data_IF_116322297348
#
_entry.id   IF_116322297348
#
_cell.length_a   1.000
_cell.length_b   1.000
_cell.length_c   1.000
_cell.angle_alpha   90.00
_cell.angle_beta   90.00
_cell.angle_gamma   90.00
#
_symmetry.space_group_name_H-M   'P 1'
#
loop_
_entity.id
_entity.type
_entity.pdbx_description
1 polymer ?
#
# COMPACT_ATOMS: atom_id res chain seq x y z
N UNK A 1 -20.82 -39.17 -4.88
CA UNK A 1 -20.34 -37.55 -4.43
C UNK A 1 -20.25 -37.35 -3.17
N UNK A 2 -19.13 -36.66 -2.83
CA UNK A 2 -18.59 -36.16 -1.93
C UNK A 2 -18.04 -34.97 -1.60
N UNK A 3 -19.04 -33.87 -1.24
CA UNK A 3 -18.89 -32.37 -0.88
C UNK A 3 -18.15 -32.50 0.30
N UNK A 4 -16.96 -31.79 0.03
CA UNK A 4 -16.22 -31.49 0.98
C UNK A 4 -15.74 -30.24 0.45
N UNK A 5 -16.63 -29.07 1.02
CA UNK A 5 -16.06 -27.52 1.07
C UNK A 5 -14.96 -27.21 1.88
N UNK A 6 -13.75 -27.34 1.10
CA UNK A 6 -12.55 -26.73 2.12
C UNK A 6 -12.32 -25.91 2.14
N UNK A 7 -12.48 -24.67 3.49
CA UNK A 7 -12.41 -23.66 4.05
C UNK A 7 -11.99 -22.53 3.19
N UNK A 8 -12.73 -21.51 3.08
CA UNK A 8 -11.99 -19.99 2.55
C UNK A 8 -11.33 -19.99 4.20
N UNK A 9 -9.90 -19.88 4.23
CA UNK A 9 -8.95 -19.04 5.06
C UNK A 9 -8.77 -18.02 4.75
N UNK A 10 -9.65 -17.19 4.95
CA UNK A 10 -9.47 -15.78 5.43
C UNK A 10 -8.51 -15.30 5.99
N UNK A 11 -7.33 -15.03 5.31
CA UNK A 11 -6.23 -14.56 5.65
C UNK A 11 -6.57 -13.16 6.71
N UNK A 12 -6.22 -12.78 7.99
CA UNK A 12 -6.10 -11.87 8.84
C UNK A 12 -6.22 -10.63 8.11
N UNK A 13 -6.84 -10.03 8.36
CA UNK A 13 -6.69 -8.31 8.54
C UNK A 13 -5.38 -8.14 9.03
N UNK A 14 -4.67 -7.45 8.27
CA UNK A 14 -3.76 -6.64 8.22
C UNK A 14 -4.16 -5.61 8.82
N UNK A 15 -3.28 -5.27 10.47
CA UNK A 15 -4.12 -4.25 11.02
C UNK A 15 -4.30 -3.26 11.02
N UNK A 16 -4.88 -2.06 11.19
CA UNK A 16 -5.27 -0.89 10.28
C UNK A 16 -4.90 -0.09 12.11
N UNK A 17 -3.61 -0.13 11.75
CA UNK A 17 -2.74 0.88 13.04
C UNK A 17 -3.02 2.11 12.48
N UNK A 18 -4.18 3.16 13.08
CA UNK A 18 -4.76 4.21 12.29
C UNK A 18 -3.51 5.09 13.73
N UNK A 19 -1.97 5.62 12.88
CA UNK A 19 -1.32 6.44 13.24
C UNK A 19 -1.73 7.96 12.29
N UNK A 20 -2.75 8.67 12.46
CA UNK A 20 -2.65 9.84 11.48
C UNK A 20 -1.66 11.01 11.95
N UNK A 21 -0.60 10.79 11.12
CA UNK A 21 0.64 11.72 10.95
C UNK A 21 0.63 12.70 10.78
N UNK A 22 -0.23 13.56 10.09
CA UNK A 22 -0.13 15.39 9.32
C UNK A 22 1.19 15.32 9.04
N UNK A 23 2.02 15.05 8.18
CA UNK A 23 3.03 15.68 7.36
C UNK A 23 3.20 15.78 5.88
N UNK A 24 2.61 16.80 5.43
CA UNK A 24 2.61 17.40 3.88
C UNK A 24 3.95 17.45 3.71
N UNK A 25 4.82 16.37 3.37
CA UNK A 25 5.89 17.06 2.69
C UNK A 25 6.00 16.19 1.38
N UNK A 26 6.13 17.52 0.54
CA UNK A 26 5.85 17.25 -1.49
C UNK A 26 6.85 16.40 -1.60
N UNK A 27 6.73 15.03 -1.64
CA UNK A 27 7.45 13.91 -2.40
C UNK A 27 7.77 14.20 -3.50
N UNK A 28 8.58 13.91 -4.29
CA UNK A 28 8.67 14.17 -5.75
C UNK A 28 8.77 12.89 -6.59
N UNK A 29 7.62 12.70 -6.56
CA UNK A 29 6.58 11.60 -6.98
C UNK A 29 6.29 12.84 -8.20
N UNK A 30 6.55 12.00 -9.93
CA UNK A 30 6.02 13.10 -10.69
C UNK A 30 4.72 13.42 -10.75
N UNK A 31 4.32 14.63 -11.90
CA UNK A 31 2.65 15.14 -12.01
C UNK A 31 1.91 13.43 -12.13
N UNK A 32 1.01 13.49 -11.67
CA UNK A 32 -0.04 12.04 -11.69
C UNK A 32 -0.16 11.23 -10.91
N UNK A 33 0.31 11.39 -9.58
CA UNK A 33 0.84 10.29 -8.34
C UNK A 33 0.12 11.11 -7.83
N UNK A 34 -0.77 10.23 -6.58
CA UNK A 34 -1.19 10.59 -5.09
C UNK A 34 -0.64 9.34 -4.21
N UNK A 35 -0.31 10.32 -3.26
CA UNK A 35 -0.11 9.97 -1.78
C UNK A 35 -1.15 9.13 -1.08
N UNK A 36 -1.09 7.60 -0.86
CA UNK A 36 -2.06 6.78 -0.36
C UNK A 36 -2.08 6.62 1.00
N UNK A 37 -0.39 5.71 1.29
CA UNK A 37 -0.73 5.59 2.72
C UNK A 37 1.13 5.56 3.07
N UNK A 38 1.40 5.22 4.50
CA UNK A 38 2.85 5.05 4.60
C UNK A 38 3.11 3.71 5.23
N UNK A 39 4.62 3.01 5.05
CA UNK A 39 4.61 1.62 5.39
C UNK A 39 6.32 1.49 6.40
N UNK A 40 6.45 0.60 6.61
CA UNK A 40 7.71 0.50 7.84
C UNK A 40 8.37 -0.15 7.07
N UNK A 41 8.37 -0.96 5.62
CA UNK A 41 8.95 -1.38 4.78
C UNK A 41 9.05 -1.77 3.15
N UNK A 42 9.74 -1.75 2.57
CA UNK A 42 9.49 -1.67 1.17
C UNK A 42 8.56 -3.10 0.53
N UNK A 43 8.67 -4.22 1.53
CA UNK A 43 8.05 -5.45 0.99
C UNK A 43 6.69 -4.93 1.43
N UNK A 44 5.99 -4.21 2.22
CA UNK A 44 4.80 -3.89 2.81
C UNK A 44 3.78 -3.04 1.42
N UNK A 45 5.40 -1.80 1.52
CA UNK A 45 4.41 -0.92 0.10
C UNK A 45 4.51 -1.50 -1.48
N UNK A 46 5.17 -2.55 -1.87
CA UNK A 46 4.97 -3.29 -2.59
C UNK A 46 3.78 -4.21 -2.71
N UNK A 47 3.38 -4.65 -1.58
CA UNK A 47 2.21 -5.57 -0.92
C UNK A 47 0.86 -5.12 -1.42
N UNK A 48 0.92 -3.90 -0.79
CA UNK A 48 -0.13 -3.14 -0.99
C UNK A 48 -0.44 -2.29 -2.15
N UNK A 49 0.24 -1.76 -2.89
CA UNK A 49 0.50 -1.31 -4.09
C UNK A 49 -0.09 -2.24 -5.04
N UNK A 50 0.16 -3.49 -5.17
CA UNK A 50 -0.09 -4.76 -5.75
C UNK A 50 -1.20 -4.95 -5.49
N UNK A 51 -1.74 -5.15 -5.01
CA UNK A 51 -3.03 -5.10 -4.21
C UNK A 51 -4.08 -4.58 -4.37
N UNK A 52 -3.68 -3.31 -4.15
CA UNK A 52 -4.75 -2.05 -5.08
C UNK A 52 -5.14 -2.35 -7.02
N UNK A 53 -3.40 -2.62 -7.10
CA UNK A 53 -3.63 -2.53 -8.32
C UNK A 53 -4.62 -3.71 -9.42
N UNK A 54 -4.39 -5.03 -8.48
CA UNK A 54 -5.48 -6.11 -8.81
C UNK A 54 -6.67 -5.91 -7.95
N UNK A 55 -7.01 -4.89 -7.56
CA UNK A 55 -8.45 -4.64 -6.84
C UNK A 55 -9.07 -3.78 -7.92
N UNK A 56 -8.10 -3.06 -9.00
CA UNK A 56 -8.88 -2.01 -9.82
C UNK A 56 -8.93 -0.87 -9.14
N UNK A 57 -8.35 -0.51 -7.48
CA UNK A 57 -7.88 0.65 -7.27
C UNK A 57 -7.22 1.50 -7.69
N UNK A 58 -6.30 1.37 -8.51
CA UNK A 58 -5.69 2.72 -9.09
C UNK A 58 -4.68 1.63 -10.12
N UNK A 59 -4.02 2.42 -11.02
CA UNK A 59 -3.17 1.77 -12.33
C UNK A 59 -1.97 1.07 -11.12
N UNK A 60 -1.64 -0.13 -12.30
CA UNK A 60 -0.39 -1.43 -11.77
C UNK A 60 1.31 -0.59 -11.91
N UNK A 61 0.74 0.80 -12.02
CA UNK A 61 1.89 2.42 -12.26
C UNK A 61 1.51 2.76 -10.54
N UNK A 62 2.33 2.20 -9.28
CA UNK A 62 2.66 2.98 -8.34
C UNK A 62 4.09 2.97 -7.97
N UNK A 63 4.63 4.13 -6.76
CA UNK A 63 6.31 4.34 -6.24
C UNK A 63 6.03 4.05 -5.21
N UNK A 64 6.98 2.62 -4.23
CA UNK A 64 7.00 3.14 -3.56
C UNK A 64 8.34 4.21 -3.15
N UNK A 65 8.04 4.93 -1.99
CA UNK A 65 9.41 6.32 -1.94
C UNK A 65 9.75 6.23 -0.91
N UNK A 66 10.87 6.29 -0.64
CA UNK A 66 11.39 6.26 1.11
C UNK A 66 11.18 7.81 1.23
N UNK A 67 10.61 7.68 2.98
CA UNK A 67 10.77 9.46 3.38
C UNK A 67 11.50 9.88 3.48
N UNK A 68 11.57 11.19 2.54
CA UNK A 68 12.82 11.95 3.27
C UNK A 68 13.21 12.13 4.40
N UNK A 69 12.15 12.61 5.68
CA UNK A 69 12.08 12.88 6.61
C UNK A 69 12.07 11.64 7.52
N UNK A 70 12.13 10.60 7.47
CA UNK A 70 12.75 9.30 8.47
C UNK A 70 12.43 8.13 6.87
N UNK A 71 13.85 7.92 7.04
CA UNK A 71 14.27 6.63 5.72
C UNK A 71 13.53 4.91 6.78
N UNK A 72 13.06 5.18 7.73
CA UNK A 72 12.47 3.64 8.14
C UNK A 72 10.88 3.45 7.59
N UNK A 73 10.45 4.63 6.60
CA UNK A 73 9.47 4.68 6.54
C UNK A 73 9.30 5.02 5.03
N UNK A 74 7.94 4.13 4.14
CA UNK A 74 8.00 3.66 2.87
C UNK A 74 6.79 4.68 1.99
N UNK A 75 6.82 5.78 1.72
CA UNK A 75 5.21 6.16 0.68
C UNK A 75 4.65 5.41 -0.36
N UNK A 76 3.18 5.19 0.13
CA UNK A 76 3.03 4.47 -1.53
C UNK A 76 2.36 5.81 -2.18
N UNK A 77 2.63 6.16 -3.38
CA UNK A 77 1.82 6.74 -3.83
C UNK A 77 0.92 5.89 -5.41
N UNK A 78 0.16 6.25 -5.64
CA UNK A 78 -0.31 5.66 -6.84
C UNK A 78 -1.03 6.65 -7.65
N UNK A 79 -1.52 6.39 -9.06
CA UNK A 79 -1.85 6.76 -10.03
C UNK A 79 -3.28 6.00 -10.47
N UNK A 80 -4.17 6.95 -10.59
CA UNK A 80 -5.54 6.31 -10.86
C UNK A 80 -5.71 5.88 -12.33
#
# INVERSE_FOLDING_TARGET
MRRRITALGITAVAAAAMVLGTASTASATGPGFWLRSHHASLAECQAVGNAGADNALWSRVFICNPFAGNPSVYELWVRY
#
